data_IF_777090229484
#
_entry.id   IF_777090229484
#
_cell.length_a   1.000
_cell.length_b   1.000
_cell.length_c   1.000
_cell.angle_alpha   90.00
_cell.angle_beta   90.00
_cell.angle_gamma   90.00
#
_symmetry.space_group_name_H-M   'P 1'
#
loop_
_entity.id
_entity.type
_entity.pdbx_description
1 polymer ?
#
# COMPACT_ATOMS: atom_id res chain seq x y z
N UNK A 1 3.61 7.46 5.66
CA UNK A 1 4.12 6.54 4.35
C UNK A 1 5.78 6.00 4.80
N UNK A 2 5.58 5.07 4.76
CA UNK A 2 6.47 4.33 5.51
C UNK A 2 7.61 4.05 4.54
N UNK A 3 7.20 3.66 2.94
CA UNK A 3 7.72 3.19 2.16
C UNK A 3 7.05 3.22 0.89
N UNK A 4 7.31 3.75 -0.20
CA UNK A 4 6.56 3.36 -1.49
C UNK A 4 7.68 2.38 -2.45
N UNK A 5 7.10 1.51 -3.37
CA UNK A 5 7.49 0.47 -3.92
C UNK A 5 6.66 0.20 -5.25
N UNK A 6 7.88 0.56 -6.23
CA UNK A 6 7.17 0.36 -7.52
C UNK A 6 7.62 -0.97 -8.51
N UNK A 7 6.53 -1.39 -8.93
CA UNK A 7 6.60 -2.85 -9.92
C UNK A 7 6.35 -2.73 -10.78
N UNK A 8 7.06 -2.24 -11.75
CA UNK A 8 6.84 -2.15 -13.29
C UNK A 8 5.02 -1.46 -13.96
N UNK A 9 4.40 -0.67 -13.13
CA UNK A 9 2.98 -0.24 -13.41
C UNK A 9 2.25 -0.68 -11.86
N UNK A 10 2.59 -1.38 -11.06
CA UNK A 10 1.76 -1.68 -9.70
C UNK A 10 2.72 -1.40 -8.71
N UNK A 11 2.03 -0.05 -8.12
CA UNK A 11 2.57 0.69 -6.65
C UNK A 11 2.23 0.22 -5.51
N UNK A 12 3.06 -0.51 -4.56
CA UNK A 12 2.94 -0.64 -3.38
C UNK A 12 3.32 0.72 -2.12
N UNK A 13 2.42 0.76 -1.59
CA UNK A 13 2.46 2.01 -0.26
C UNK A 13 2.69 1.13 0.99
N UNK A 14 3.43 1.09 1.75
CA UNK A 14 3.36 0.42 3.52
C UNK A 14 3.02 1.72 3.92
N UNK A 15 1.39 2.39 4.30
CA UNK A 15 1.37 3.35 5.19
C UNK A 15 1.25 2.67 6.93
N UNK A 16 1.86 3.89 7.42
CA UNK A 16 1.89 3.70 9.02
C UNK A 16 1.67 4.69 10.14
N UNK A 17 0.76 4.06 10.70
CA UNK A 17 0.05 4.90 11.63
C UNK A 17 0.22 4.07 13.33
N UNK A 18 -0.75 4.57 13.89
CA UNK A 18 -0.32 3.96 15.47
C UNK A 18 -0.83 2.64 16.17
N UNK A 19 -1.40 2.09 15.03
CA UNK A 19 -1.45 0.58 14.95
C UNK A 19 -0.43 -0.49 14.30
N UNK A 20 0.22 -0.02 13.10
CA UNK A 20 1.26 -0.55 12.76
C UNK A 20 1.51 0.22 10.88
N UNK A 21 1.91 -1.37 10.57
CA UNK A 21 1.73 -0.81 8.68
C UNK A 21 0.58 -1.50 8.27
N UNK A 22 0.24 -1.06 7.18
CA UNK A 22 -1.06 -1.80 6.42
C UNK A 22 -0.19 -1.43 4.71
N UNK A 23 -0.48 -1.86 4.03
CA UNK A 23 -0.14 -2.38 2.46
C UNK A 23 -1.28 -1.37 1.85
N UNK A 24 -1.43 -0.82 0.89
CA UNK A 24 -2.08 -0.21 0.03
C UNK A 24 -1.30 -0.32 -1.47
N UNK A 25 -2.09 -0.91 -2.35
CA UNK A 25 -1.85 -1.54 -3.95
C UNK A 25 -2.90 -0.59 -4.89
N UNK A 26 -2.09 0.42 -5.67
CA UNK A 26 -2.65 0.94 -6.47
C UNK A 26 -2.08 0.54 -7.79
N UNK A 27 -3.22 -0.41 -8.91
CA UNK A 27 -2.98 -0.51 -9.93
C UNK A 27 -3.15 0.35 -11.00
N UNK A 28 -2.61 0.41 -12.43
CA UNK A 28 -2.94 1.46 -13.41
C UNK A 28 -3.72 2.06 -13.61
N UNK A 29 -4.68 1.44 -13.68
CA UNK A 29 -6.43 1.91 -13.61
C UNK A 29 -7.24 2.66 -12.50
N UNK A 30 -6.37 2.60 -11.32
CA UNK A 30 -6.85 3.18 -10.25
C UNK A 30 -7.03 4.92 -10.86
N UNK A 31 -7.99 5.54 -10.73
CA UNK A 31 -7.84 7.21 -10.57
C UNK A 31 -6.60 7.80 -9.93
N UNK A 32 -6.33 6.85 -9.11
CA UNK A 32 -5.39 7.11 -7.77
C UNK A 32 -4.29 7.14 -7.82
N UNK A 33 -3.67 6.71 -9.29
CA UNK A 33 -2.84 5.76 -9.61
C UNK A 33 -1.27 6.98 -9.99
N UNK A 34 -1.75 7.99 -10.61
CA UNK A 34 -1.19 9.34 -10.81
C UNK A 34 -0.49 10.11 -9.78
N UNK A 35 -1.46 9.97 -8.51
CA UNK A 35 -1.60 10.83 -7.55
C UNK A 35 -0.28 10.30 -6.76
N UNK A 36 -0.63 8.89 -6.57
CA UNK A 36 0.12 7.75 -5.90
C UNK A 36 1.33 7.58 -6.22
N UNK A 37 2.04 7.94 -7.63
CA UNK A 37 3.40 7.64 -7.86
C UNK A 37 4.00 9.17 -7.63
N UNK A 38 3.55 10.19 -7.14
CA UNK A 38 3.86 11.57 -6.57
C UNK A 38 4.40 11.10 -5.08
N UNK A 39 3.67 9.94 -4.19
CA UNK A 39 3.68 10.27 -2.81
C UNK A 39 5.58 10.04 -2.90
N UNK A 40 5.93 10.29 -1.50
CA UNK A 40 7.24 10.01 -1.27
C UNK A 40 7.60 9.69 0.32
N UNK A 41 8.47 8.65 0.69
CA UNK A 41 8.66 8.62 2.42
C UNK A 41 8.17 9.40 3.06
N UNK A 42 7.82 9.08 4.57
CA UNK A 42 7.52 10.22 5.63
C UNK A 42 6.04 11.17 5.41
N UNK A 43 5.87 10.58 4.46
CA UNK A 43 4.86 11.73 3.63
C UNK A 43 2.99 11.35 4.44
N UNK A 44 2.37 12.38 5.03
CA UNK A 44 0.63 12.12 5.48
C UNK A 44 0.25 12.27 4.32
N UNK A 45 -0.65 11.07 4.46
CA UNK A 45 -2.08 10.99 3.48
C UNK A 45 -3.42 9.96 4.06
N UNK A 46 -4.65 10.59 3.08
CA UNK A 46 -5.38 9.79 2.97
C UNK A 46 -5.96 8.94 1.88
N UNK A 47 -6.27 7.68 2.11
CA UNK A 47 -6.56 6.66 1.31
C UNK A 47 -7.81 6.14 1.66
N UNK A 48 -8.84 6.34 0.68
CA UNK A 48 -10.03 5.79 0.57
C UNK A 48 -9.94 4.34 -0.09
N UNK A 49 -10.31 3.35 -0.01
CA UNK A 49 -10.15 2.15 -0.94
C UNK A 49 -10.78 0.44 -0.45
N UNK A 50 -10.91 -0.34 -1.19
CA UNK A 50 -11.25 -1.74 -0.37
C UNK A 50 -10.39 -2.69 -0.18
N UNK A 51 -10.59 -3.16 1.28
CA UNK A 51 -9.85 -3.76 2.16
C UNK A 51 -10.08 -5.73 1.18
N UNK A 52 -8.81 -5.77 0.54
CA UNK A 52 -8.80 -7.60 -0.13
C UNK A 52 -7.77 -8.10 0.62
N UNK A 53 -8.06 -9.48 0.53
CA UNK A 53 -7.20 -10.99 0.97
C UNK A 53 -5.60 -10.79 0.33
N UNK A 54 -4.72 -10.86 0.52
CA UNK A 54 -3.47 -10.92 -0.24
C UNK A 54 -4.28 -12.62 -0.52
N UNK A 55 -3.18 -12.76 -2.05
CA UNK A 55 -2.70 -13.81 -2.44
C UNK A 55 -1.85 -15.08 -1.10
N UNK A 56 -2.37 -16.23 -1.11
CA UNK A 56 -1.72 -17.02 -0.05
C UNK A 56 -0.18 -17.01 -0.17
N UNK A 57 0.41 -16.73 -1.64
CA UNK A 57 1.77 -16.71 -1.87
C UNK A 57 2.82 -15.13 -1.31
N UNK A 58 1.82 -14.31 -0.61
CA UNK A 58 2.47 -12.68 -0.88
C UNK A 58 1.56 -12.33 0.36
N UNK A 59 1.05 -13.02 1.41
CA UNK A 59 0.75 -13.12 2.64
C UNK A 59 2.69 -12.96 3.70
N UNK A 60 2.18 -12.11 4.48
CA UNK A 60 2.98 -11.65 5.47
C UNK A 60 3.28 -11.85 6.74
N UNK A 61 3.67 -13.04 7.18
CA UNK A 61 3.59 -13.85 8.57
C UNK A 61 4.21 -12.67 9.58
N UNK A 62 5.13 -11.68 9.17
CA UNK A 62 5.53 -11.03 10.39
C UNK A 62 4.33 -9.18 10.85
N UNK A 63 3.64 -9.29 9.47
CA UNK A 63 2.79 -8.04 9.95
C UNK A 63 1.28 -8.72 10.41
N UNK A 64 0.86 -8.05 11.55
CA UNK A 64 -0.66 -8.16 11.83
C UNK A 64 -1.44 -7.90 10.77
N UNK A 65 -1.13 -7.09 9.99
CA UNK A 65 -2.52 -6.93 8.55
C UNK A 65 -1.76 -8.08 7.43
N UNK A 66 -0.93 -8.79 7.79
CA UNK A 66 -0.27 -9.70 6.70
C UNK A 66 -1.16 -9.96 5.54
N UNK A 67 -2.17 -10.72 5.93
CA UNK A 67 -3.49 -11.65 5.02
C UNK A 67 -3.96 -10.60 4.35
N UNK A 68 -3.94 -9.36 4.86
CA UNK A 68 -4.36 -7.78 3.57
C UNK A 68 -3.56 -6.57 3.29
#
# INVERSE_FOLDING_TARGET
VHRVRDHGGLLFIDLRDHYGLTQIVADPDSPAFKIAETVRGEWVIRVDGEVKARLAETANANLPTGEI
#
